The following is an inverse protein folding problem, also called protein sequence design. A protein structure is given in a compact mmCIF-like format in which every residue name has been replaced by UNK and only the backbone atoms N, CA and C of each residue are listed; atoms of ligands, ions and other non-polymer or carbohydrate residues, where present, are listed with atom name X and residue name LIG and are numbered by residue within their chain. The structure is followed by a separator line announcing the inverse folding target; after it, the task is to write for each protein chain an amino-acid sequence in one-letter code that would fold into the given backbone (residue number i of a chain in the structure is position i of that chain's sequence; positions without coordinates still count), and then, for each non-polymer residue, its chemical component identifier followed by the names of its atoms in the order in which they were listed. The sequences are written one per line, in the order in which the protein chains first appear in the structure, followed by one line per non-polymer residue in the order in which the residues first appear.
data_IF_848793344421
#
_entry.id   IF_848793344421
#
_cell.length_a   1.000
_cell.length_b   1.000
_cell.length_c   1.000
_cell.angle_alpha   90.00
_cell.angle_beta   90.00
_cell.angle_gamma   90.00
#
_symmetry.space_group_name_H-M   'P 1'
#
loop_
_entity.id
_entity.type
_entity.pdbx_description
1 polymer ?
#
# COMPACT_ATOMS: atom_id res chain seq x y z
N UNK A 1 -36.83 -49.14 17.63
CA UNK A 1 -35.46 -48.60 17.15
C UNK A 1 -35.32 -49.19 15.94
N UNK A 2 -35.57 -48.44 14.47
CA UNK A 2 -34.62 -47.47 14.16
C UNK A 2 -35.95 -46.51 13.40
N UNK A 3 -35.16 -45.14 13.17
CA UNK A 3 -35.59 -44.31 12.39
C UNK A 3 -34.98 -44.13 11.28
N UNK A 4 -35.44 -44.10 9.73
CA UNK A 4 -34.62 -43.12 8.91
C UNK A 4 -34.56 -41.85 8.54
N UNK A 5 -33.51 -41.30 7.91
CA UNK A 5 -33.11 -40.06 8.11
C UNK A 5 -34.14 -39.13 7.00
N UNK A 6 -34.64 -38.29 6.85
CA UNK A 6 -35.02 -37.19 6.13
C UNK A 6 -33.87 -36.52 5.06
N UNK A 7 -33.99 -36.43 4.06
CA UNK A 7 -33.16 -36.16 3.20
C UNK A 7 -34.12 -34.13 2.96
N UNK A 8 -33.41 -33.63 3.62
CA UNK A 8 -33.68 -32.13 3.45
C UNK A 8 -32.97 -31.71 2.39
N UNK A 9 -33.62 -31.57 1.03
CA UNK A 9 -32.37 -30.19 0.13
C UNK A 9 -32.61 -29.33 1.00
N UNK A 10 -31.80 -28.28 0.98
CA UNK A 10 -31.89 -26.73 0.78
C UNK A 10 -31.06 -26.29 -0.76
N UNK A 11 -32.40 -25.58 -0.63
CA UNK A 11 -31.60 -24.61 -1.84
C UNK A 11 -30.75 -23.55 -1.74
N UNK A 12 -28.98 -23.42 -2.15
CA UNK A 12 -28.14 -22.79 -1.76
C UNK A 12 -28.14 -21.76 -2.39
N UNK A 13 -28.38 -20.17 -2.11
CA UNK A 13 -27.86 -19.14 -2.69
C UNK A 13 -26.45 -18.69 -2.37
N UNK A 14 -25.78 -18.59 -3.20
CA UNK A 14 -24.67 -17.74 -3.70
C UNK A 14 -24.43 -16.38 -3.82
N UNK A 15 -24.04 -15.73 -2.44
CA UNK A 15 -23.78 -14.31 -2.49
C UNK A 15 -22.68 -14.11 -3.32
N UNK A 16 -22.61 -13.04 -3.89
CA UNK A 16 -21.05 -12.61 -4.43
C UNK A 16 -20.90 -11.44 -3.60
N UNK A 17 -19.59 -11.78 -3.27
CA UNK A 17 -19.31 -10.40 -2.22
C UNK A 17 -19.37 -9.34 -3.67
N UNK A 18 -19.68 -7.90 -3.17
CA UNK A 18 -19.38 -7.02 -3.96
C UNK A 18 -18.15 -6.38 -2.97
N UNK A 19 -17.21 -6.37 -4.12
CA UNK A 19 -15.84 -5.60 -4.06
C UNK A 19 -16.05 -4.35 -4.13
N UNK A 20 -16.09 -3.69 -2.54
CA UNK A 20 -15.54 -2.17 -2.67
C UNK A 20 -14.11 -2.59 -2.63
N UNK A 21 -13.52 -2.11 -4.33
CA UNK A 21 -12.11 -1.27 -4.07
C UNK A 21 -11.81 -0.50 -4.06
N UNK A 22 -11.43 -0.45 -2.42
CA UNK A 22 -10.99 0.88 -1.97
C UNK A 22 -9.58 1.53 -2.59
N UNK A 23 -9.72 2.64 -2.91
CA UNK A 23 -8.62 3.38 -3.71
C UNK A 23 -7.69 4.36 -3.03
N UNK A 24 -7.98 4.07 -1.82
CA UNK A 24 -6.85 4.73 -0.85
C UNK A 24 -5.81 4.14 -1.00
N UNK A 25 -4.44 5.06 -0.80
CA UNK A 25 -3.04 4.82 -0.71
C UNK A 25 -3.18 4.74 0.89
N UNK A 26 -2.22 3.50 0.87
CA UNK A 26 -1.71 3.06 2.40
C UNK A 26 -0.10 3.27 2.34
N UNK A 27 0.06 3.75 3.66
CA UNK A 27 2.03 3.84 3.58
C UNK A 27 2.37 2.61 4.02
N UNK A 28 3.14 2.27 3.29
CA UNK A 28 4.17 1.09 3.98
C UNK A 28 5.07 1.29 4.88
N UNK A 29 4.14 0.62 5.99
CA UNK A 29 5.71 0.81 7.19
C UNK A 29 6.74 0.23 6.87
N UNK A 30 6.56 -1.09 5.89
CA UNK A 30 8.22 -1.52 5.45
C UNK A 30 9.46 -1.28 5.01
N UNK A 31 8.59 -0.39 4.32
CA UNK A 31 9.44 0.58 3.03
C UNK A 31 10.25 1.02 3.76
N UNK A 32 11.98 0.63 3.56
CA UNK A 32 12.78 1.47 4.07
C UNK A 32 13.42 2.83 3.92
N UNK A 33 12.64 3.41 2.41
CA UNK A 33 12.76 4.50 1.94
C UNK A 33 11.47 5.25 1.05
N UNK A 34 11.35 6.20 1.87
CA UNK A 34 10.23 6.93 0.96
C UNK A 34 10.51 8.12 -0.35
N UNK A 35 10.06 8.32 -0.94
CA UNK A 35 10.51 9.32 -2.31
C UNK A 35 8.91 10.11 -1.96
N UNK A 36 9.66 11.64 -2.19
CA UNK A 36 8.67 12.75 -2.40
C UNK A 36 8.85 13.37 -3.52
N UNK A 37 8.38 14.25 -4.34
CA UNK A 37 8.30 15.51 -5.31
C UNK A 37 8.57 16.62 -5.03
N UNK A 38 7.85 17.12 -3.58
CA UNK A 38 7.96 18.22 -2.98
C UNK A 38 9.05 18.15 -1.55
N UNK A 39 10.01 19.41 -2.10
CA UNK A 39 11.21 19.20 -1.14
C UNK A 39 10.35 20.04 0.44
N UNK A 40 9.46 20.37 0.08
CA UNK A 40 9.06 20.49 1.62
C UNK A 40 8.85 19.80 2.58
N UNK A 41 8.46 18.14 2.47
CA UNK A 41 8.15 17.27 2.98
C UNK A 41 9.48 16.82 3.33
N UNK A 42 10.61 17.18 3.44
CA UNK A 42 11.66 16.71 3.92
C UNK A 42 12.42 17.59 4.53
N UNK A 43 12.99 17.03 6.24
CA UNK A 43 13.33 18.09 7.30
C UNK A 43 15.03 17.26 7.30
N UNK A 44 16.09 18.22 7.97
CA UNK A 44 17.07 18.22 7.41
C UNK A 44 17.45 18.09 5.93
N UNK A 45 17.01 18.66 5.00
CA UNK A 45 17.25 18.25 3.65
C UNK A 45 18.81 18.77 3.75
N UNK A 46 19.33 18.19 2.40
CA UNK A 46 20.69 18.48 1.83
C UNK A 46 20.65 18.16 0.27
N UNK A 47 21.61 18.40 -0.51
CA UNK A 47 21.83 17.98 -1.78
C UNK A 47 22.24 16.83 -1.67
N UNK A 48 21.46 15.96 -2.79
CA UNK A 48 22.54 14.98 -3.10
C UNK A 48 23.25 14.96 -4.31
N UNK A 49 24.80 14.54 -3.85
CA UNK A 49 25.38 14.84 -5.18
C UNK A 49 25.90 13.24 -5.05
N UNK A 50 25.26 12.35 -4.96
CA UNK A 50 25.76 10.89 -5.82
C UNK A 50 24.86 10.57 -6.92
N UNK A 51 25.31 9.34 -7.80
CA UNK A 51 25.19 8.96 -8.99
C UNK A 51 24.07 8.21 -8.89
N UNK A 52 23.36 7.82 -7.80
CA UNK A 52 22.10 6.49 -7.72
C UNK A 52 20.84 7.38 -8.57
N UNK A 53 19.94 6.86 -9.01
CA UNK A 53 18.86 7.44 -9.79
C UNK A 53 17.45 6.10 -9.24
N UNK A 54 16.81 7.43 -9.08
CA UNK A 54 15.21 6.23 -9.10
C UNK A 54 14.67 5.48 -9.87
N UNK A 55 14.63 4.25 -9.93
CA UNK A 55 14.14 3.31 -10.90
C UNK A 55 12.30 3.00 -11.32
N UNK A 56 11.19 3.68 -11.67
CA UNK A 56 10.25 3.33 -11.81
C UNK A 56 9.80 2.46 -12.90
N UNK A 57 8.44 1.80 -12.67
CA UNK A 57 7.94 0.82 -12.92
C UNK A 57 8.23 0.63 -14.67
N UNK A 58 8.15 1.96 -15.40
CA UNK A 58 8.53 2.20 -16.84
C UNK A 58 10.03 2.08 -17.08
N UNK A 59 10.13 1.63 -16.08
CA UNK A 59 11.99 1.44 -16.29
C UNK A 59 12.46 3.20 -17.01
N UNK A 60 12.22 3.90 -16.43
CA UNK A 60 12.64 5.28 -16.45
C UNK A 60 13.38 5.76 -15.01
N UNK A 61 14.74 6.82 -15.41
CA UNK A 61 15.79 6.69 -14.22
C UNK A 61 15.73 8.18 -13.83
N UNK A 62 14.89 8.55 -12.53
CA UNK A 62 14.83 9.87 -12.16
C UNK A 62 16.02 10.10 -11.65
N UNK A 63 16.35 11.86 -11.29
CA UNK A 63 17.26 12.18 -10.55
C UNK A 63 16.90 12.48 -9.19
N UNK A 64 17.46 12.00 -8.30
CA UNK A 64 17.50 12.34 -6.69
C UNK A 64 18.37 13.64 -6.78
N UNK A 65 17.21 14.26 -6.39
CA UNK A 65 18.03 15.76 -6.05
C UNK A 65 18.38 16.55 -4.41
N UNK A 66 17.82 15.88 -3.64
CA UNK A 66 18.15 15.42 -2.66
C UNK A 66 17.73 14.90 -1.46
N UNK A 67 18.06 14.75 -0.25
CA UNK A 67 18.09 13.45 0.70
C UNK A 67 17.79 14.37 2.27
N UNK A 68 16.80 13.77 2.92
CA UNK A 68 16.20 14.32 3.85
C UNK A 68 15.29 13.26 4.92
N UNK A 69 15.01 13.33 6.15
CA UNK A 69 13.77 12.83 7.04
C UNK A 69 12.80 13.52 6.88
N UNK A 70 11.64 12.50 7.28
CA UNK A 70 10.26 12.93 7.15
C UNK A 70 9.63 11.77 8.43
N UNK A 71 8.80 12.70 9.21
CA UNK A 71 7.99 12.11 9.89
C UNK A 71 6.53 11.64 9.23
N UNK A 72 6.09 10.31 9.29
CA UNK A 72 4.48 10.20 8.94
C UNK A 72 3.94 9.83 9.81
N UNK A 73 2.59 10.74 10.53
CA UNK A 73 1.86 10.82 11.14
C UNK A 73 1.13 9.08 11.08
N UNK A 74 1.60 8.70 12.19
CA UNK A 74 0.45 7.06 12.48
C UNK A 74 -0.85 7.56 13.08
N UNK A 75 -2.14 7.28 12.74
CA UNK A 75 -3.25 7.65 13.65
C UNK A 75 -2.89 6.45 14.23
N UNK A 76 -2.71 6.68 16.12
CA UNK A 76 -2.86 5.96 16.98
C UNK A 76 -4.74 5.89 17.05
N UNK A 77 -5.00 4.37 16.71
CA UNK A 77 -6.48 4.04 17.61
C UNK A 77 -6.70 4.47 18.96
#
# INVERSE_FOLDING_TARGET
MDKAPQNNQASVFIATPELVSDQSWYANSGATNHVTVELENLSMKSNYHGKDKLVVDNSNKLSITHVGHTEIPSLSS
#
